data_IF_401633921251
#
_entry.id   IF_401633921251
#
_cell.length_a   1.000
_cell.length_b   1.000
_cell.length_c   1.000
_cell.angle_alpha   90.00
_cell.angle_beta   90.00
_cell.angle_gamma   90.00
#
_symmetry.space_group_name_H-M   'P 1'
#
loop_
_entity.id
_entity.type
_entity.pdbx_description
1 polymer ?
#
# COMPACT_ATOMS: atom_id res chain seq x y z
N UNK A 1 -20.00 -2.56 55.94
CA UNK A 1 -20.46 -1.46 55.21
C UNK A 1 -19.39 -0.99 54.25
N UNK A 2 -17.45 -0.91 54.43
CA UNK A 2 -17.07 -0.59 53.98
C UNK A 2 -15.96 -1.15 52.87
N UNK A 3 -16.64 -2.55 52.36
CA UNK A 3 -15.86 -3.50 51.66
C UNK A 3 -16.60 -2.88 50.34
N UNK A 4 -17.66 -2.69 50.39
CA UNK A 4 -18.58 -2.26 48.78
C UNK A 4 -18.45 -1.29 48.31
N UNK A 5 -17.96 -0.16 49.18
CA UNK A 5 -17.53 1.12 48.45
C UNK A 5 -16.01 0.93 47.96
N UNK A 6 -14.97 0.15 48.75
CA UNK A 6 -13.89 0.28 47.90
C UNK A 6 -13.81 -0.73 46.63
N UNK A 7 -14.67 -1.85 46.57
CA UNK A 7 -15.17 -2.42 45.40
C UNK A 7 -15.79 -1.98 44.74
N UNK A 8 -16.78 -1.34 44.42
CA UNK A 8 -16.79 -0.40 43.53
C UNK A 8 -15.83 0.81 43.28
N UNK A 9 -14.99 1.53 44.07
CA UNK A 9 -14.16 2.24 43.67
C UNK A 9 -13.14 1.77 42.74
N UNK A 10 -13.00 0.14 42.98
CA UNK A 10 -11.62 -0.36 42.39
C UNK A 10 -12.14 -0.79 40.77
N UNK A 11 -13.85 -0.85 40.68
CA UNK A 11 -14.31 -1.41 39.38
C UNK A 11 -14.56 0.13 38.56
N UNK A 12 -14.45 0.92 39.37
CA UNK A 12 -14.81 2.05 38.58
C UNK A 12 -13.25 2.66 38.02
N UNK A 13 -12.52 2.54 38.60
CA UNK A 13 -10.77 2.91 38.58
C UNK A 13 -10.60 2.06 37.55
N UNK A 14 -10.98 0.72 37.18
CA UNK A 14 -10.40 -0.56 36.31
C UNK A 14 -11.14 0.12 34.55
N UNK A 15 -12.52 0.35 34.84
CA UNK A 15 -13.33 0.58 33.82
C UNK A 15 -12.51 2.01 33.36
N UNK A 16 -12.41 2.81 34.01
CA UNK A 16 -11.28 4.22 33.68
C UNK A 16 -10.46 3.98 32.72
N UNK A 17 -9.83 3.11 33.47
CA UNK A 17 -7.95 2.55 33.30
C UNK A 17 -8.43 1.71 31.51
N UNK A 18 -9.63 1.02 31.83
CA UNK A 18 -9.52 0.02 30.12
C UNK A 18 -10.00 1.00 29.42
N UNK A 19 -11.04 2.23 29.36
CA UNK A 19 -11.41 2.75 28.54
C UNK A 19 -10.61 4.19 28.05
N UNK A 20 -9.42 4.50 29.21
CA UNK A 20 -8.52 5.46 28.44
C UNK A 20 -7.55 4.55 28.20
N UNK A 21 -6.92 3.27 28.08
CA UNK A 21 -6.11 2.82 27.06
C UNK A 21 -6.64 2.17 25.81
N UNK A 22 -8.33 1.97 25.75
CA UNK A 22 -8.81 2.00 24.65
C UNK A 22 -8.83 3.15 23.59
N UNK A 23 -9.14 4.33 24.37
CA UNK A 23 -9.39 5.65 23.39
C UNK A 23 -7.50 5.92 23.13
N UNK A 24 -6.76 5.79 24.10
CA UNK A 24 -5.39 5.83 23.75
C UNK A 24 -5.02 4.93 22.36
N UNK A 25 -5.26 3.68 22.75
CA UNK A 25 -4.94 2.72 21.61
C UNK A 25 -5.87 3.39 20.01
N UNK A 26 -6.74 3.98 19.78
CA UNK A 26 -7.57 4.51 18.76
C UNK A 26 -6.70 6.12 18.71
N UNK A 27 -6.22 6.62 19.27
CA UNK A 27 -5.73 8.08 18.69
C UNK A 27 -4.33 7.67 18.49
N UNK A 28 -3.42 6.62 19.14
CA UNK A 28 -1.89 6.36 19.35
C UNK A 28 -1.70 6.28 17.52
N UNK A 29 -3.08 5.23 17.04
CA UNK A 29 -2.93 3.97 15.60
C UNK A 29 -2.20 4.87 14.41
N UNK A 30 -1.28 4.33 14.01
CA UNK A 30 -0.49 5.13 13.01
C UNK A 30 -1.97 5.00 11.70
N UNK A 31 -1.49 6.16 10.82
CA UNK A 31 -2.32 6.14 9.90
C UNK A 31 -1.18 6.96 8.27
N UNK A 32 -1.24 5.53 7.31
CA UNK A 32 -0.41 5.11 6.03
C UNK A 32 -1.45 6.24 5.39
N UNK A 33 -0.72 7.14 4.34
CA UNK A 33 -0.86 7.71 3.54
C UNK A 33 -0.08 7.63 2.13
N UNK A 34 -0.50 6.87 0.98
CA UNK A 34 0.84 6.65 -0.10
C UNK A 34 0.37 7.13 -1.31
N UNK A 35 0.69 7.21 -2.40
CA UNK A 35 0.67 7.23 -3.65
C UNK A 35 1.55 6.82 -4.38
N UNK A 36 1.31 6.65 -5.61
CA UNK A 36 2.41 6.35 -7.07
C UNK A 36 2.48 7.64 -7.76
N UNK A 37 3.59 8.07 -8.21
CA UNK A 37 3.75 8.76 -9.28
C UNK A 37 4.72 8.50 -10.28
N UNK A 38 4.29 8.66 -11.45
CA UNK A 38 5.19 8.31 -13.15
C UNK A 38 5.28 9.81 -13.88
N UNK A 39 6.38 9.31 -14.52
CA UNK A 39 5.95 10.77 -15.35
C UNK A 39 5.32 10.42 -17.02
N UNK A 40 5.20 9.36 -16.46
CA UNK A 40 3.63 9.07 -18.36
C UNK A 40 2.49 9.51 -17.73
N UNK A 41 2.45 10.39 -18.30
CA UNK A 41 0.26 11.26 -18.74
C UNK A 41 -0.55 10.52 -18.98
N UNK A 42 -1.33 10.39 -18.64
CA UNK A 42 -3.01 9.85 -19.62
C UNK A 42 -2.74 9.66 -21.12
N UNK A 43 -3.08 8.77 -21.65
CA UNK A 43 -2.90 8.58 -23.43
C UNK A 43 -0.72 8.53 -23.98
N UNK A 44 -0.39 9.55 -22.81
CA UNK A 44 1.55 9.01 -23.40
C UNK A 44 1.63 7.22 -23.59
N UNK A 45 2.55 7.64 -24.59
CA UNK A 45 3.29 6.03 -24.73
C UNK A 45 4.58 5.48 -24.06
N UNK A 46 4.54 4.97 -23.77
CA UNK A 46 6.15 4.79 -23.74
C UNK A 46 7.10 3.34 -24.14
N UNK A 47 8.33 3.55 -24.66
CA UNK A 47 8.14 2.25 -25.55
C UNK A 47 9.69 1.56 -24.60
N UNK A 48 9.18 0.34 -24.10
CA UNK A 48 10.32 -0.21 -23.25
C UNK A 48 11.58 -0.71 -24.37
N UNK A 49 11.58 -0.57 -25.10
CA UNK A 49 13.03 -1.03 -26.02
C UNK A 49 14.04 -0.31 -25.95
N UNK A 50 13.52 1.23 -25.70
CA UNK A 50 14.47 2.54 -25.50
C UNK A 50 14.95 3.05 -24.40
N UNK A 51 13.47 2.98 -23.38
CA UNK A 51 13.37 3.63 -22.25
C UNK A 51 12.96 2.35 -20.94
N UNK A 52 13.00 2.91 -19.70
CA UNK A 52 12.02 1.83 -18.81
C UNK A 52 11.41 3.12 -18.09
N UNK A 53 10.44 2.26 -17.07
CA UNK A 53 9.18 3.08 -16.51
C UNK A 53 9.83 3.64 -15.44
N UNK A 54 10.21 4.61 -15.09
CA UNK A 54 10.24 5.19 -13.60
C UNK A 54 8.88 5.71 -12.79
N UNK A 55 9.11 4.49 -11.67
CA UNK A 55 8.09 5.19 -10.85
C UNK A 55 8.19 5.46 -9.29
N UNK A 56 7.75 6.81 -8.79
CA UNK A 56 7.86 7.08 -7.41
C UNK A 56 6.98 6.66 -6.53
N UNK A 57 7.03 6.05 -5.70
CA UNK A 57 6.15 6.02 -4.56
C UNK A 57 6.19 6.65 -3.37
N UNK A 58 5.45 7.58 -2.54
CA UNK A 58 5.61 9.01 -1.71
C UNK A 58 4.36 7.75 -0.56
N UNK A 59 4.93 7.94 0.79
CA UNK A 59 4.43 7.20 1.53
C UNK A 59 5.00 7.90 3.04
N UNK A 60 3.70 8.51 3.62
CA UNK A 60 3.94 8.99 4.68
C UNK A 60 3.04 8.26 6.25
N UNK A 61 3.82 8.44 7.49
CA UNK A 61 2.77 8.27 8.59
C UNK A 61 2.35 9.35 9.29
N UNK A 62 1.21 9.94 9.11
CA UNK A 62 0.69 11.04 9.84
C UNK A 62 -0.32 10.59 11.16
N UNK A 63 0.19 9.44 11.75
CA UNK A 63 -0.68 8.64 13.07
C UNK A 63 0.46 9.31 14.45
N UNK A 64 0.54 8.69 15.45
CA UNK A 64 1.29 9.53 16.70
C UNK A 64 1.72 8.17 16.66
N UNK A 65 2.05 6.97 16.53
CA UNK A 65 2.72 6.10 16.73
C UNK A 65 3.57 5.59 15.36
N UNK A 66 4.95 4.30 15.45
CA UNK A 66 5.25 4.07 14.70
C UNK A 66 4.77 3.02 13.74
N UNK A 67 4.74 2.96 12.37
CA UNK A 67 4.26 2.04 12.02
C UNK A 67 4.81 0.74 10.99
N UNK A 68 4.91 -0.62 11.67
CA UNK A 68 5.48 -1.42 10.80
C UNK A 68 4.27 -2.17 9.46
N UNK A 69 5.23 -1.99 8.56
CA UNK A 69 4.02 -2.60 7.45
C UNK A 69 5.32 -3.37 6.25
N UNK A 70 4.72 -3.83 5.68
CA UNK A 70 5.09 -4.38 4.04
C UNK A 70 4.95 -3.61 3.18
N UNK A 71 5.69 -3.24 2.07
CA UNK A 71 5.73 -2.57 0.96
C UNK A 71 5.29 -3.93 -0.24
N UNK A 72 4.35 -3.66 -0.52
CA UNK A 72 4.10 -4.97 -1.57
C UNK A 72 3.86 -4.56 -2.84
N UNK A 73 4.51 -4.76 -3.96
CA UNK A 73 4.74 -4.59 -5.50
C UNK A 73 4.46 -5.61 -6.15
N UNK A 74 3.57 -6.21 -6.90
CA UNK A 74 3.10 -6.55 -7.96
C UNK A 74 3.22 -6.01 -9.10
N UNK A 75 3.76 -7.36 -10.33
CA UNK A 75 4.02 -7.30 -11.61
C UNK A 75 3.23 -7.89 -12.09
N UNK A 76 2.63 -7.67 -12.87
CA UNK A 76 1.26 -8.58 -13.88
C UNK A 76 1.42 -8.65 -15.48
N UNK A 77 1.42 -9.39 -16.14
CA UNK A 77 1.73 -9.59 -17.42
C UNK A 77 0.63 -9.81 -17.89
N UNK A 78 -0.35 -9.59 -18.70
CA UNK A 78 -1.45 -10.26 -19.05
C UNK A 78 -2.24 -10.19 -20.77
N UNK A 79 -2.14 -11.11 -21.19
CA UNK A 79 -2.71 -10.94 -22.38
C UNK A 79 -3.77 -11.65 -22.47
N UNK A 80 -5.30 -10.86 -22.79
CA UNK A 80 -6.30 -11.24 -23.41
C UNK A 80 -6.33 -11.82 -24.76
N UNK A 81 -6.55 -13.24 -24.67
CA UNK A 81 -6.97 -14.04 -26.28
C UNK A 81 -8.19 -13.68 -26.45
N UNK A 82 -8.37 -13.07 -27.87
CA UNK A 82 -9.77 -13.19 -28.59
C UNK A 82 -10.78 -14.49 -28.20
N UNK A 83 -11.87 -14.32 -28.74
CA UNK A 83 -12.89 -15.27 -28.81
C UNK A 83 -12.91 -16.22 -30.13
N UNK A 84 -13.14 -17.69 -29.56
CA UNK A 84 -14.26 -18.30 -28.69
C UNK A 84 -13.90 -18.46 -27.55
N UNK A 85 -12.66 -18.70 -26.82
CA UNK A 85 -12.49 -18.86 -25.53
C UNK A 85 -11.56 -17.70 -24.69
N UNK A 86 -12.34 -16.74 -24.09
CA UNK A 86 -12.26 -16.12 -23.06
C UNK A 86 -11.24 -16.46 -22.30
N UNK A 87 -9.47 -16.90 -21.87
CA UNK A 87 -9.31 -17.48 -21.23
C UNK A 87 -8.38 -16.30 -21.03
N UNK A 88 -8.41 -15.98 -19.97
CA UNK A 88 -7.04 -15.01 -19.22
C UNK A 88 -5.58 -15.71 -18.69
N UNK A 89 -4.99 -15.39 -19.21
CA UNK A 89 -3.80 -16.03 -19.01
C UNK A 89 -2.86 -14.83 -18.46
N UNK A 90 -3.17 -14.83 -16.87
CA UNK A 90 -2.40 -13.92 -15.88
C UNK A 90 -1.39 -14.15 -15.59
N UNK A 91 0.09 -14.08 -15.98
CA UNK A 91 1.09 -14.33 -14.69
C UNK A 91 1.20 -13.20 -13.98
N UNK A 92 1.15 -13.55 -13.24
CA UNK A 92 2.72 -12.76 -11.91
C UNK A 92 3.90 -13.08 -12.30
N UNK A 93 4.18 -12.04 -13.05
CA UNK A 93 5.96 -12.78 -13.31
C UNK A 93 6.86 -11.76 -12.22
N UNK A 94 6.02 -10.81 -11.04
CA UNK A 94 6.81 -10.66 -9.77
C UNK A 94 5.87 -10.05 -8.77
N UNK A 95 6.56 -10.61 -7.28
CA UNK A 95 5.81 -9.86 -6.39
C UNK A 95 7.22 -9.51 -5.35
N UNK A 96 7.47 -8.25 -5.47
CA UNK A 96 8.38 -8.09 -4.07
C UNK A 96 7.95 -7.28 -3.32
N UNK A 97 8.30 -8.00 -1.80
CA UNK A 97 7.83 -7.32 -0.29
C UNK A 97 9.23 -7.13 0.46
N UNK A 98 8.95 -5.77 0.98
CA UNK A 98 10.27 -5.00 1.29
C UNK A 98 9.49 -4.49 2.81
N UNK A 99 10.07 -4.87 3.75
CA UNK A 99 9.76 -4.84 5.08
C UNK A 99 10.43 -3.15 5.23
N UNK A 100 9.21 -2.70 5.58
CA UNK A 100 9.60 -1.24 6.58
C UNK A 100 8.82 -0.58 8.04
N UNK A 101 9.82 0.19 8.50
CA UNK A 101 8.90 0.84 9.52
C UNK A 101 9.21 2.23 9.23
N UNK A 102 7.97 3.14 9.69
CA UNK A 102 7.80 4.38 9.27
C UNK A 102 7.62 5.11 10.78
N UNK A 103 8.27 6.23 10.78
CA UNK A 103 8.25 7.00 11.96
C UNK A 103 7.10 8.11 12.26
N UNK A 104 6.23 8.51 12.34
CA UNK A 104 5.22 9.87 12.57
C UNK A 104 5.91 10.93 12.20
N UNK A 105 5.60 11.24 10.98
CA UNK A 105 6.53 12.08 10.71
C UNK A 105 5.17 13.88 10.75
N UNK A 106 5.81 14.80 11.19
CA UNK A 106 5.66 15.46 11.94
C UNK A 106 5.13 17.01 10.29
N UNK A 107 6.24 16.74 9.37
CA UNK A 107 6.18 17.17 7.86
C UNK A 107 7.07 16.02 7.02
N UNK A 108 6.56 15.74 5.83
CA UNK A 108 7.39 14.88 4.82
C UNK A 108 6.80 13.66 4.31
N UNK A 109 7.52 12.77 3.22
CA UNK A 109 7.11 11.84 2.78
C UNK A 109 8.25 11.36 2.31
N UNK A 110 8.34 9.67 2.91
CA UNK A 110 9.35 8.97 2.60
C UNK A 110 9.28 8.67 0.32
N UNK A 111 10.15 8.73 -0.20
CA UNK A 111 10.32 8.27 -1.57
C UNK A 111 10.79 7.09 -2.46
N UNK A 112 10.09 6.47 -2.69
CA UNK A 112 11.06 4.72 -2.93
C UNK A 112 10.88 5.18 -4.92
N UNK A 113 12.40 5.01 -5.17
CA UNK A 113 11.98 4.64 -6.92
C UNK A 113 12.16 3.42 -7.33
N UNK A 114 11.05 3.29 -8.09
CA UNK A 114 11.80 1.89 -9.15
C UNK A 114 11.38 2.09 -10.34
N UNK A 115 12.20 1.08 -11.03
CA UNK A 115 12.09 1.25 -12.57
C UNK A 115 11.62 -0.36 -13.27
N UNK A 116 10.39 -0.38 -14.16
CA UNK A 116 10.07 -1.37 -14.66
C UNK A 116 10.12 -1.20 -15.83
N UNK A 117 10.40 -2.53 -16.81
CA UNK A 117 11.07 -3.37 -17.74
C UNK A 117 9.60 -4.41 -18.60
N UNK A 118 9.37 -4.70 -20.03
CA UNK A 118 8.82 -5.51 -20.20
C UNK A 118 9.40 -6.45 -20.48
N UNK A 119 8.91 -7.66 -19.83
CA UNK A 119 9.56 -8.93 -20.47
C UNK A 119 8.31 -9.31 -20.83
N UNK A 120 8.61 -10.11 -22.03
CA UNK A 120 7.84 -11.48 -22.90
C UNK A 120 6.54 -10.67 -23.80
N UNK A 121 6.83 -9.04 -23.94
CA UNK A 121 5.59 -8.41 -24.96
C UNK A 121 4.06 -8.51 -24.50
N UNK A 122 3.70 -8.34 -23.49
CA UNK A 122 1.98 -8.78 -23.17
C UNK A 122 1.05 -7.98 -23.69
N UNK A 123 0.03 -8.24 -23.83
CA UNK A 123 -1.20 -7.02 -24.13
C UNK A 123 -1.84 -6.34 -22.94
N UNK A 124 -1.47 -6.11 -22.06
CA UNK A 124 -1.28 -5.52 -21.06
C UNK A 124 -0.36 -5.81 -19.44
N UNK A 125 0.34 -4.46 -18.94
CA UNK A 125 0.87 -4.31 -18.18
C UNK A 125 0.36 -4.08 -16.92
N UNK A 126 0.09 -4.58 -15.72
CA UNK A 126 -0.33 -3.74 -14.63
C UNK A 126 0.71 -3.36 -13.31
N UNK A 127 0.65 -2.71 -12.81
CA UNK A 127 1.58 -2.49 -11.83
C UNK A 127 0.89 -2.17 -10.85
N UNK A 128 1.12 -2.53 -9.75
CA UNK A 128 0.07 -2.94 -8.24
C UNK A 128 0.88 -2.75 -7.20
N UNK A 129 1.14 -1.27 -6.79
CA UNK A 129 1.03 -1.10 -5.43
C UNK A 129 0.42 -1.42 -4.31
N UNK A 130 0.38 -1.90 -3.13
CA UNK A 130 -0.06 -2.05 -1.72
C UNK A 130 1.17 -1.97 -0.75
N UNK A 131 0.46 -1.48 0.31
CA UNK A 131 0.85 -0.87 1.55
C UNK A 131 0.09 -2.06 2.43
N UNK A 132 0.66 -3.22 3.32
CA UNK A 132 0.32 -4.45 4.00
C UNK A 132 0.93 -4.35 5.61
N UNK A 133 0.32 -4.94 6.64
CA UNK A 133 0.70 -4.49 7.86
C UNK A 133 1.86 -5.81 7.81
N UNK A 134 2.87 -5.59 8.46
CA UNK A 134 4.00 -6.56 9.06
C UNK A 134 3.88 -6.64 10.64
N UNK A 135 3.05 -7.86 10.91
CA UNK A 135 2.38 -8.06 12.27
C UNK A 135 3.80 -9.23 12.40
N UNK A 136 4.34 -9.07 11.97
CA UNK A 136 5.56 -10.20 12.37
C UNK A 136 6.67 -8.97 13.24
N UNK A 137 6.92 -7.60 12.84
CA UNK A 137 7.65 -6.77 14.25
C UNK A 137 6.42 -6.56 15.29
N UNK A 138 6.92 -7.39 16.74
CA UNK A 138 6.67 -7.27 17.95
C UNK A 138 5.06 -7.51 17.70
N UNK A 139 4.50 -8.67 19.21
CA UNK A 139 3.68 -9.08 20.01
C UNK A 139 3.65 -8.29 20.89
N UNK A 140 4.12 -6.87 21.64
CA UNK A 140 4.10 -6.38 22.71
C UNK A 140 3.84 -5.03 22.62
N UNK A 141 3.57 -4.57 21.25
CA UNK A 141 3.04 -3.48 20.92
C UNK A 141 1.32 -3.66 19.62
N UNK A 142 0.55 -4.24 20.03
CA UNK A 142 0.02 -4.46 19.01
C UNK A 142 -0.66 -3.51 18.11
N UNK A 143 -0.45 -1.85 18.35
CA UNK A 143 -0.96 -0.57 17.87
C UNK A 143 -0.11 -1.11 16.54
N UNK A 144 1.09 -0.71 16.96
CA UNK A 144 1.73 -0.90 15.48
C UNK A 144 1.43 -1.49 14.45
N UNK A 145 0.98 -2.62 14.53
CA UNK A 145 0.81 -3.63 13.62
C UNK A 145 -0.89 -3.48 12.88
N UNK A 146 -1.46 -2.51 13.37
CA UNK A 146 -2.47 -2.21 12.72
C UNK A 146 -2.50 -1.06 12.53
N UNK A 147 -2.97 -0.04 11.10
CA UNK A 147 -2.77 0.96 10.19
C UNK A 147 -4.06 1.20 9.73
N UNK A 148 -4.23 2.35 9.83
CA UNK A 148 -5.61 3.04 9.00
C UNK A 148 -4.54 3.03 7.58
N UNK A 149 -4.86 2.90 6.59
CA UNK A 149 -5.11 3.36 5.38
C UNK A 149 -6.34 4.40 4.79
N UNK A 150 -5.54 5.67 5.08
CA UNK A 150 -6.31 6.53 4.19
C UNK A 150 -6.90 6.27 3.06
N UNK A 151 -7.95 6.32 2.36
CA UNK A 151 -8.26 6.05 1.09
C UNK A 151 -7.15 7.06 0.44
N UNK A 152 -6.75 6.56 -0.54
CA UNK A 152 -4.82 6.45 -1.34
C UNK A 152 -6.11 7.77 -2.21
N UNK A 153 -5.44 9.18 -2.24
CA UNK A 153 -6.07 10.11 -2.87
C UNK A 153 -5.85 10.48 -4.71
N UNK A 154 -4.90 9.08 -5.00
CA UNK A 154 -4.48 8.57 -6.18
C UNK A 154 -4.43 7.42 -6.62
N UNK A 155 -4.13 6.89 -7.69
CA UNK A 155 -3.98 5.41 -7.90
C UNK A 155 -2.99 4.79 -7.42
N UNK A 156 -3.28 3.72 -7.48
CA UNK A 156 -2.63 2.68 -6.43
C UNK A 156 -1.91 1.65 -7.44
N UNK A 157 -2.47 2.02 -8.15
CA UNK A 157 -1.92 0.63 -9.87
C UNK A 157 -1.92 2.00 -10.96
N UNK A 158 -0.77 1.37 -11.92
CA UNK A 158 -0.78 1.90 -13.00
C UNK A 158 -1.32 0.35 -14.00
N UNK A 159 -2.02 1.10 -15.54
CA UNK A 159 -2.30 0.13 -16.35
C UNK A 159 -2.04 0.45 -17.75
N UNK A 160 -1.07 -0.26 -18.23
CA UNK A 160 -0.57 0.37 -19.87
C UNK A 160 -1.30 -0.68 -20.84
N UNK A 161 -1.43 -0.50 -21.71
CA UNK A 161 -2.26 -1.21 -23.10
C UNK A 161 -1.02 -1.03 -23.23
N UNK A 162 -0.73 -2.39 -24.45
CA UNK A 162 -0.12 -2.45 -25.86
C UNK A 162 -0.74 -1.79 -26.86
N UNK A 163 -0.31 -1.10 -27.66
CA UNK A 163 -0.15 -0.49 -28.99
C UNK A 163 0.51 -0.63 -30.02
N UNK A 164 2.01 -0.97 -29.64
CA UNK A 164 2.39 -1.97 -30.50
C UNK A 164 3.68 -2.98 -29.77
N UNK A 165 4.56 -4.11 -31.02
CA UNK A 165 5.49 -4.67 -29.86
C UNK A 165 6.24 -3.23 -29.10
N UNK A 166 6.65 -3.91 -28.25
CA UNK A 166 7.01 -3.13 -26.91
C UNK A 166 7.39 -1.39 -26.73
N UNK A 167 5.72 -0.92 -27.08
CA UNK A 167 4.95 0.16 -26.77
C UNK A 167 3.77 0.00 -25.82
N UNK A 168 3.73 0.74 -25.20
CA UNK A 168 2.66 0.48 -23.69
C UNK A 168 1.82 1.96 -24.00
N UNK A 169 0.69 2.41 -23.80
CA UNK A 169 -0.14 3.26 -23.35
C UNK A 169 -0.58 3.58 -21.69
N UNK A 170 -0.64 4.07 -21.57
CA UNK A 170 -1.05 4.87 -19.64
C UNK A 170 -2.78 5.15 -19.93
N UNK A 171 -3.32 3.99 -19.30
CA UNK A 171 -4.65 4.60 -19.94
C UNK A 171 -5.32 4.87 -18.42
N UNK A 172 -6.81 5.67 -18.67
CA UNK A 172 -6.89 6.60 -17.66
C UNK A 172 -7.97 5.53 -16.81
N UNK A 173 -9.07 4.13 -17.21
CA UNK A 173 -9.73 3.15 -17.01
C UNK A 173 -9.38 2.64 -18.31
N UNK A 174 -10.38 1.03 -17.94
CA UNK A 174 -10.65 -0.12 -18.38
C UNK A 174 -11.23 0.52 -19.74
#
# INVERSE_FOLDING_TARGET
MTGFRFEAAALVLLAGSLNAAFLYGIIARPIIYYTIYTPLNYNEIIDFSVDNLNVEFKISNKGLSEAAIYLVIRFYNATIKDPPNREYEERVEGEIVIPMTLKPIEEGYESIWMKFSNDGDPGYIIIMISVEANRKISQIFNFNNSFMLSNPQRPTAILLKRVSEGKYMRVTSR
#
